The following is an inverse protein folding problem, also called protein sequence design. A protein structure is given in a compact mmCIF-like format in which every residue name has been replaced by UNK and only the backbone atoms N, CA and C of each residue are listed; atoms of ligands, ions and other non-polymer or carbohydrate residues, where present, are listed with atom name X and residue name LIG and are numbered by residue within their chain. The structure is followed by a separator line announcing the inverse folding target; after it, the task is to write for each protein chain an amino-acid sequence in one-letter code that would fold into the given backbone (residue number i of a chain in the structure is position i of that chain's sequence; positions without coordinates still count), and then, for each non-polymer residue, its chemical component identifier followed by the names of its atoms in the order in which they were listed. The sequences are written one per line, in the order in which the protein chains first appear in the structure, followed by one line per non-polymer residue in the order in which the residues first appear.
data_IF_190588176613
#
_entry.id   IF_190588176613
#
_cell.length_a   1.000
_cell.length_b   1.000
_cell.length_c   1.000
_cell.angle_alpha   90.00
_cell.angle_beta   90.00
_cell.angle_gamma   90.00
#
_symmetry.space_group_name_H-M   'P 1'
#
loop_
_entity.id
_entity.type
_entity.pdbx_description
1 polymer ?
#
# COMPACT_ATOMS: atom_id res chain seq x y z
N UNK A 1 5.16 -11.13 -22.54
CA UNK A 1 3.89 -10.12 -22.08
C UNK A 1 2.68 -10.91 -21.75
N UNK A 2 2.17 -10.52 -20.44
CA UNK A 2 0.92 -11.41 -20.52
C UNK A 2 -0.36 -10.07 -20.97
N UNK A 3 -1.28 -10.41 -21.96
CA UNK A 3 -2.17 -9.89 -22.67
C UNK A 3 -3.82 -10.22 -22.02
N UNK A 4 -4.13 -9.41 -21.31
CA UNK A 4 -5.96 -9.56 -20.73
C UNK A 4 -6.96 -8.60 -21.20
N UNK A 5 -7.67 -9.13 -22.21
CA UNK A 5 -8.60 -8.70 -23.00
C UNK A 5 -10.26 -9.27 -22.48
N UNK A 6 -10.76 -7.81 -22.11
CA UNK A 6 -11.85 -7.79 -21.14
C UNK A 6 -13.31 -7.38 -22.31
N UNK A 7 -14.28 -8.43 -22.11
CA UNK A 7 -15.66 -7.26 -23.11
C UNK A 7 -16.33 -6.85 -22.42
N UNK A 8 -16.03 -6.00 -20.85
CA UNK A 8 -16.22 -4.74 -20.12
C UNK A 8 -15.18 -4.44 -19.61
N UNK A 9 -15.24 -2.58 -19.52
CA UNK A 9 -14.16 -2.57 -18.45
C UNK A 9 -14.39 -2.65 -17.37
N UNK A 10 -14.97 -3.72 -16.42
CA UNK A 10 -15.20 -4.34 -14.75
C UNK A 10 -13.78 -5.21 -14.42
N UNK A 11 -13.42 -4.24 -13.40
CA UNK A 11 -12.63 -4.84 -12.37
C UNK A 11 -10.90 -5.27 -12.82
N UNK A 12 -10.91 -4.30 -13.76
CA UNK A 12 -9.46 -4.10 -14.88
C UNK A 12 -8.01 -4.16 -13.87
N UNK A 13 -8.54 -3.46 -12.68
CA UNK A 13 -7.22 -3.10 -11.88
C UNK A 13 -7.40 -3.96 -11.06
N UNK A 14 -7.88 -5.15 -10.73
CA UNK A 14 -8.09 -6.26 -9.92
C UNK A 14 -7.77 -7.36 -10.38
N UNK A 15 -7.46 -7.41 -11.64
CA UNK A 15 -7.55 -8.55 -12.38
C UNK A 15 -6.09 -8.20 -12.74
N UNK A 16 -5.39 -6.95 -13.10
CA UNK A 16 -3.87 -6.61 -13.45
C UNK A 16 -3.26 -6.94 -12.09
N UNK A 17 -3.64 -6.18 -10.84
CA UNK A 17 -2.92 -6.86 -9.35
C UNK A 17 -2.83 -8.01 -8.75
N UNK A 18 -4.00 -9.01 -9.44
CA UNK A 18 -3.66 -10.75 -9.14
C UNK A 18 -2.59 -11.14 -9.86
N UNK A 19 -2.84 -10.52 -11.56
CA UNK A 19 -1.96 -11.07 -12.54
C UNK A 19 -0.46 -10.75 -12.28
N UNK A 20 -0.05 -9.52 -11.96
CA UNK A 20 1.04 -9.05 -11.72
C UNK A 20 1.93 -9.45 -10.45
N UNK A 21 0.97 -9.76 -9.19
CA UNK A 21 1.33 -11.00 -7.70
C UNK A 21 2.10 -12.00 -8.46
N UNK A 22 1.78 -12.81 -8.83
CA UNK A 22 2.40 -13.96 -9.69
C UNK A 22 3.49 -13.73 -10.90
N UNK A 23 3.55 -12.63 -11.60
CA UNK A 23 4.24 -12.51 -12.58
C UNK A 23 5.12 -11.22 -12.25
N UNK A 24 6.02 -10.82 -11.44
CA UNK A 24 5.80 -9.34 -10.97
C UNK A 24 7.42 -9.08 -11.98
N UNK A 25 8.06 -9.76 -13.16
CA UNK A 25 8.98 -9.19 -14.11
C UNK A 25 7.85 -9.21 -15.05
N UNK A 26 6.70 -9.35 -15.68
CA UNK A 26 6.37 -9.59 -16.87
C UNK A 26 5.58 -8.31 -17.12
N UNK A 27 4.99 -7.87 -18.11
CA UNK A 27 4.40 -7.15 -18.09
C UNK A 27 3.09 -7.20 -18.58
N UNK A 28 2.09 -6.72 -17.94
CA UNK A 28 0.76 -7.27 -17.79
C UNK A 28 -0.32 -6.11 -18.31
N UNK A 29 -0.65 -6.47 -19.01
CA UNK A 29 -1.70 -5.41 -19.83
C UNK A 29 -2.99 -5.86 -19.64
N UNK A 30 -3.84 -5.20 -18.98
CA UNK A 30 -5.60 -5.69 -19.10
C UNK A 30 -5.85 -4.15 -19.79
N UNK A 31 -7.30 -4.39 -20.61
CA UNK A 31 -8.21 -3.86 -21.19
C UNK A 31 -9.12 -4.54 -22.43
N UNK A 32 -9.98 -3.16 -21.62
CA UNK A 32 -11.46 -3.89 -23.16
C UNK A 32 -11.31 -3.38 -24.53
N UNK A 33 -10.38 -3.12 -24.60
CA UNK A 33 -9.95 -2.45 -26.56
C UNK A 33 -8.79 -3.34 -26.74
N UNK A 34 -8.84 -3.97 -27.99
CA UNK A 34 -7.47 -4.00 -28.50
C UNK A 34 -6.49 -3.29 -28.48
N UNK A 35 -5.08 -3.60 -27.83
CA UNK A 35 -4.10 -2.78 -27.72
C UNK A 35 -3.01 -3.08 -28.67
N UNK A 36 -2.21 -2.71 -28.96
CA UNK A 36 -0.79 -3.03 -30.51
C UNK A 36 0.34 -3.14 -29.20
N UNK A 37 0.91 -3.89 -29.11
CA UNK A 37 2.44 -3.99 -27.59
C UNK A 37 3.42 -3.97 -28.75
N UNK A 38 4.69 -3.35 -28.09
CA UNK A 38 5.75 -3.91 -28.88
C UNK A 38 6.54 -4.82 -28.24
N UNK A 39 5.98 -5.62 -27.02
CA UNK A 39 6.63 -6.97 -26.41
C UNK A 39 6.00 -7.92 -27.15
N UNK A 40 6.52 -9.37 -26.94
CA UNK A 40 5.72 -10.51 -27.63
C UNK A 40 5.01 -10.74 -26.44
N UNK A 41 3.38 -11.46 -26.54
CA UNK A 41 2.70 -12.00 -25.97
C UNK A 41 3.15 -13.55 -25.72
N UNK A 42 3.28 -14.22 -24.32
CA UNK A 42 3.57 -15.06 -24.04
C UNK A 42 2.23 -16.03 -23.60
N UNK A 43 1.03 -14.97 -22.98
CA UNK A 43 0.02 -15.71 -22.30
C UNK A 43 -1.09 -14.34 -22.83
N UNK A 44 -1.95 -14.81 -23.59
CA UNK A 44 -3.87 -14.02 -23.77
C UNK A 44 -4.84 -14.91 -22.70
N UNK A 45 -5.07 -13.94 -22.00
CA UNK A 45 -5.99 -14.60 -20.93
C UNK A 45 -7.38 -13.38 -22.23
N UNK A 46 -8.71 -14.38 -21.95
CA UNK A 46 -9.65 -13.55 -22.14
C UNK A 46 -10.93 -13.56 -21.26
N UNK A 47 -11.17 -12.43 -20.38
CA UNK A 47 -12.08 -12.56 -19.43
C UNK A 47 -13.63 -11.93 -20.00
N UNK A 48 -14.89 -12.76 -20.03
CA UNK A 48 -16.12 -12.75 -20.94
C UNK A 48 -17.22 -12.40 -19.62
N UNK A 49 -17.65 -10.98 -19.97
CA UNK A 49 -18.84 -10.92 -18.59
C UNK A 49 -20.45 -11.51 -19.05
N UNK A 50 -21.15 -12.34 -18.52
CA UNK A 50 -22.46 -12.68 -19.45
C UNK A 50 -23.69 -11.65 -18.92
N UNK A 51 -24.63 -12.18 -18.89
CA UNK A 51 -25.45 -11.29 -17.57
C UNK A 51 -25.35 -11.75 -16.29
N UNK A 52 -25.15 -13.01 -15.97
CA UNK A 52 -24.98 -13.42 -14.65
C UNK A 52 -24.06 -14.64 -14.86
N UNK A 53 -22.97 -14.73 -15.15
CA UNK A 53 -21.73 -15.46 -15.50
C UNK A 53 -20.53 -14.66 -15.68
N UNK A 54 -19.25 -14.74 -15.22
CA UNK A 54 -18.25 -14.59 -15.66
C UNK A 54 -16.97 -15.59 -16.01
N UNK A 55 -16.58 -15.98 -17.51
CA UNK A 55 -15.83 -17.03 -17.87
C UNK A 55 -14.59 -16.38 -17.96
N UNK A 56 -13.55 -17.50 -17.71
CA UNK A 56 -11.83 -16.76 -18.35
C UNK A 56 -11.55 -17.77 -19.17
N UNK A 57 -10.98 -17.53 -20.10
CA UNK A 57 -10.21 -18.59 -21.22
C UNK A 57 -8.57 -18.02 -21.02
N UNK A 58 -7.85 -18.97 -21.39
CA UNK A 58 -6.18 -18.47 -21.62
C UNK A 58 -5.39 -18.85 -22.46
N UNK A 59 -4.56 -18.75 -23.36
CA UNK A 59 -3.61 -19.51 -24.22
C UNK A 59 -2.40 -19.00 -23.94
N UNK A 60 -1.66 -19.97 -23.71
CA UNK A 60 0.08 -20.02 -24.01
C UNK A 60 0.39 -19.69 -25.53
N UNK A 61 1.48 -18.74 -25.93
CA UNK A 61 1.73 -18.54 -27.26
C UNK A 61 3.81 -19.03 -27.07
N UNK A 62 3.81 -20.02 -27.65
CA UNK A 62 4.95 -20.64 -27.80
C UNK A 62 5.59 -20.37 -28.87
N UNK A 63 6.78 -19.32 -28.96
CA UNK A 63 7.25 -18.25 -30.06
C UNK A 63 8.40 -19.20 -30.50
N UNK A 64 8.62 -19.54 -31.89
CA UNK A 64 9.68 -20.40 -32.09
C UNK A 64 11.19 -20.03 -31.98
N UNK A 65 11.75 -20.69 -31.57
CA UNK A 65 13.11 -20.53 -31.28
C UNK A 65 14.01 -19.88 -32.25
N UNK A 66 14.45 -18.39 -32.34
CA UNK A 66 14.90 -17.86 -33.45
C UNK A 66 16.45 -19.01 -33.88
N UNK A 67 17.09 -19.75 -33.16
CA UNK A 67 18.30 -20.64 -33.37
C UNK A 67 18.05 -21.29 -33.87
N UNK A 68 17.00 -21.68 -34.25
CA UNK A 68 16.48 -23.20 -35.19
C UNK A 68 17.25 -23.42 -36.70
N UNK A 69 18.21 -24.53 -36.89
CA UNK A 69 18.55 -24.76 -38.10
C UNK A 69 17.28 -24.89 -39.27
N UNK A 70 18.34 -24.05 -40.61
CA UNK A 70 17.52 -22.93 -41.47
C UNK A 70 16.52 -24.52 -42.43
N UNK A 71 15.99 -24.96 -41.57
CA UNK A 71 15.43 -26.27 -42.62
C UNK A 71 13.50 -26.35 -41.99
N UNK A 72 13.25 -25.80 -40.83
CA UNK A 72 12.25 -25.77 -40.49
C UNK A 72 11.29 -24.17 -41.48
N UNK A 73 10.48 -24.49 -41.07
CA UNK A 73 9.36 -23.47 -41.84
C UNK A 73 8.96 -21.80 -40.64
N UNK A 74 9.62 -20.88 -41.47
CA UNK A 74 9.65 -19.55 -40.35
C UNK A 74 7.62 -19.37 -40.12
N UNK A 75 7.74 -19.28 -39.03
CA UNK A 75 7.19 -18.65 -38.03
C UNK A 75 5.08 -18.73 -38.11
N UNK A 76 5.24 -20.32 -37.57
CA UNK A 76 4.50 -20.34 -36.65
C UNK A 76 4.47 -20.42 -35.44
N UNK A 77 3.31 -19.69 -34.96
CA UNK A 77 3.38 -19.92 -33.17
C UNK A 77 2.52 -20.99 -32.92
N UNK A 78 2.84 -21.78 -32.24
CA UNK A 78 2.07 -22.87 -31.53
C UNK A 78 1.00 -22.25 -30.00
N UNK A 79 -0.19 -22.32 -29.92
CA UNK A 79 -0.87 -21.74 -29.15
C UNK A 79 -1.51 -23.18 -28.82
N UNK A 80 -1.22 -23.00 -27.71
CA UNK A 80 -1.34 -24.33 -26.25
C UNK A 80 -2.75 -23.69 -25.36
N UNK A 81 -3.69 -24.30 -25.53
CA UNK A 81 -5.21 -24.05 -25.01
C UNK A 81 -4.52 -24.16 -23.72
N UNK A 82 -4.69 -23.50 -22.14
CA UNK A 82 -4.68 -23.65 -21.19
C UNK A 82 -6.52 -23.98 -20.56
N UNK A 83 -6.96 -25.02 -19.65
CA UNK A 83 -8.18 -25.15 -19.00
C UNK A 83 -8.96 -23.87 -18.45
N UNK A 84 -9.81 -23.19 -19.02
CA UNK A 84 -10.78 -21.95 -18.74
C UNK A 84 -11.55 -22.47 -17.68
N UNK A 85 -12.27 -21.31 -16.94
CA UNK A 85 -13.41 -21.34 -15.45
C UNK A 85 -14.51 -20.35 -16.00
N UNK A 86 -15.92 -21.09 -15.69
CA UNK A 86 -16.79 -20.02 -15.90
C UNK A 86 -17.21 -20.13 -14.07
N UNK A 87 -17.97 -19.07 -13.97
CA UNK A 87 -18.53 -18.89 -12.79
C UNK A 87 -19.90 -18.00 -12.76
N UNK A 88 -20.76 -18.49 -12.33
CA UNK A 88 -22.57 -17.46 -12.06
C UNK A 88 -22.06 -17.17 -10.61
N UNK A 89 -22.61 -15.49 -10.90
CA UNK A 89 -21.98 -14.28 -10.47
C UNK A 89 -23.70 -13.71 -10.21
N UNK A 90 -23.84 -12.45 -9.11
CA UNK A 90 -24.60 -11.61 -8.92
C UNK A 90 -24.27 -10.35 -9.56
N UNK A 91 -24.23 -9.67 -10.15
CA UNK A 91 -23.38 -8.59 -10.78
C UNK A 91 -24.51 -7.02 -9.90
N UNK A 92 -25.61 -7.69 -9.16
CA UNK A 92 -26.10 -6.48 -8.23
C UNK A 92 -25.48 -6.53 -6.86
N UNK A 93 -24.36 -7.56 -6.88
CA UNK A 93 -23.20 -7.17 -5.64
C UNK A 93 -22.05 -7.30 -6.04
N UNK A 94 -21.78 -6.22 -6.40
CA UNK A 94 -20.42 -6.00 -6.68
C UNK A 94 -19.00 -6.07 -6.05
N UNK A 95 -19.35 -6.12 -4.83
CA UNK A 95 -18.25 -6.74 -3.80
C UNK A 95 -17.96 -8.41 -3.72
N UNK A 96 -18.97 -9.00 -3.67
CA UNK A 96 -19.27 -10.16 -4.11
C UNK A 96 -18.86 -11.15 -5.52
N UNK A 97 -19.43 -10.59 -6.74
CA UNK A 97 -18.84 -10.23 -7.78
C UNK A 97 -17.22 -10.64 -8.06
N UNK A 98 -16.27 -9.59 -7.75
CA UNK A 98 -15.22 -9.30 -7.32
C UNK A 98 -14.71 -10.25 -6.77
N UNK A 99 -14.96 -10.47 -5.49
CA UNK A 99 -14.38 -11.73 -4.38
C UNK A 99 -14.14 -12.93 -5.47
N UNK A 100 -15.18 -13.13 -5.93
CA UNK A 100 -15.86 -14.79 -7.11
C UNK A 100 -14.37 -14.36 -7.95
N UNK A 101 -14.71 -13.53 -8.69
CA UNK A 101 -13.72 -13.57 -10.13
C UNK A 101 -12.19 -13.78 -9.58
N UNK A 102 -12.17 -12.75 -8.34
CA UNK A 102 -10.64 -12.86 -8.00
C UNK A 102 -10.01 -14.48 -7.03
N UNK A 103 -11.12 -14.94 -6.83
CA UNK A 103 -10.82 -16.45 -6.28
C UNK A 103 -10.84 -17.61 -7.22
N UNK A 104 -11.61 -17.12 -8.59
CA UNK A 104 -11.59 -18.37 -9.82
C UNK A 104 -10.07 -18.07 -10.65
N UNK A 105 -9.58 -16.76 -10.75
CA UNK A 105 -8.59 -16.08 -10.88
C UNK A 105 -7.39 -16.74 -10.32
N UNK A 106 -6.79 -16.63 -9.04
CA UNK A 106 -6.12 -16.72 -8.31
C UNK A 106 -5.95 -18.40 -7.90
N UNK A 107 -7.18 -19.39 -7.71
CA UNK A 107 -6.86 -20.88 -8.12
C UNK A 107 -6.34 -21.11 -9.67
N UNK A 108 -6.63 -20.19 -10.74
CA UNK A 108 -6.25 -20.78 -12.17
C UNK A 108 -4.94 -20.41 -12.06
N UNK A 109 -4.55 -18.94 -11.46
CA UNK A 109 -3.42 -18.68 -11.95
C UNK A 109 -2.06 -19.92 -10.35
N UNK A 110 -2.50 -20.24 -9.57
CA UNK A 110 -1.98 -21.43 -8.60
C UNK A 110 -1.53 -22.54 -9.70
N UNK A 111 -2.78 -22.96 -10.24
CA UNK A 111 -2.48 -24.44 -10.83
C UNK A 111 -1.75 -24.25 -11.88
N UNK A 112 -1.81 -23.41 -12.48
CA UNK A 112 -0.55 -23.06 -13.46
C UNK A 112 0.93 -22.65 -13.31
N UNK A 113 1.14 -22.07 -12.16
CA UNK A 113 2.31 -21.68 -11.87
C UNK A 113 2.91 -22.21 -11.04
N UNK A 114 2.05 -23.20 -10.33
CA UNK A 114 2.39 -24.14 -9.20
C UNK A 114 2.71 -23.37 -8.25
N UNK A 115 2.25 -22.34 -7.72
CA UNK A 115 2.70 -21.08 -6.56
C UNK A 115 1.45 -20.77 -5.90
N UNK A 116 1.84 -20.21 -4.73
CA UNK A 116 0.34 -20.12 -3.85
C UNK A 116 1.07 -18.36 -3.40
N UNK A 117 0.30 -17.42 -3.27
CA UNK A 117 0.21 -16.55 -2.35
C UNK A 117 0.44 -16.63 -0.96
N UNK A 118 1.08 -16.09 0.01
CA UNK A 118 0.65 -15.93 1.62
C UNK A 118 -0.06 -15.09 1.46
N UNK A 119 -1.19 -14.33 0.87
CA UNK A 119 -1.86 -13.40 0.93
C UNK A 119 -3.32 -13.60 -0.03
N UNK A 120 -3.01 -14.54 -0.66
CA UNK A 120 -4.25 -15.10 -1.14
C UNK A 120 -3.99 -14.32 -2.29
N UNK A 121 -5.22 -13.96 -2.66
CA UNK A 121 -6.02 -13.34 -3.74
C UNK A 121 -6.15 -11.61 -3.52
N UNK A 122 -5.60 -11.34 -1.59
CA UNK A 122 -5.50 -10.22 -1.33
C UNK A 122 -4.42 -9.17 -2.11
N UNK A 123 -4.56 -8.33 -2.65
CA UNK A 123 -3.53 -7.28 -3.31
C UNK A 123 -3.25 -5.95 -2.87
N UNK A 124 -4.25 -5.79 -1.68
CA UNK A 124 -3.98 -4.55 -0.95
C UNK A 124 -2.96 -4.54 0.16
N UNK A 125 -2.56 -3.14 0.30
CA UNK A 125 -1.12 -2.77 1.27
C UNK A 125 -1.42 -2.74 2.55
N UNK A 126 -2.83 -3.17 3.08
CA UNK A 126 -3.15 -3.11 4.23
C UNK A 126 -4.00 -4.15 4.96
N UNK A 127 -3.52 -5.00 4.57
CA UNK A 127 -4.32 -6.19 4.69
C UNK A 127 -5.16 -6.74 6.40
N UNK A 128 -4.29 -5.70 7.29
CA UNK A 128 -4.64 -5.72 8.46
C UNK A 128 -5.94 -4.63 9.13
N UNK A 129 -6.38 -4.01 7.88
CA UNK A 129 -7.79 -3.32 7.95
C UNK A 129 -9.14 -4.13 7.84
N UNK A 130 -8.88 -5.46 7.34
CA UNK A 130 -9.89 -6.41 7.27
C UNK A 130 -10.59 -6.88 8.64
N UNK A 131 -9.37 -7.27 9.24
CA UNK A 131 -9.84 -8.11 10.25
C UNK A 131 -10.08 -7.05 11.62
N UNK A 132 -9.36 -5.73 11.26
CA UNK A 132 -9.35 -4.54 12.38
C UNK A 132 -10.78 -4.41 12.26
N UNK A 133 -11.87 -4.02 11.45
CA UNK A 133 -13.13 -4.03 10.97
C UNK A 133 -14.27 -4.78 11.21
N UNK A 134 -13.37 -6.01 11.33
CA UNK A 134 -14.23 -7.11 11.95
C UNK A 134 -14.30 -7.14 13.28
N UNK A 135 -13.13 -6.82 14.15
CA UNK A 135 -12.82 -7.10 15.20
C UNK A 135 -14.15 -5.28 16.02
N UNK A 136 -14.03 -4.28 15.30
CA UNK A 136 -15.11 -3.29 15.16
C UNK A 136 -16.34 -3.99 15.38
N UNK A 137 -16.55 -4.53 14.36
CA UNK A 137 -18.04 -5.41 14.48
C UNK A 137 -18.37 -5.87 15.51
N UNK A 138 -17.58 -6.10 16.26
CA UNK A 138 -17.32 -7.21 17.48
C UNK A 138 -17.20 -8.72 16.55
N UNK A 139 -16.66 -9.85 15.61
CA UNK A 139 -16.25 -10.87 15.33
C UNK A 139 -15.26 -11.08 16.09
N UNK A 140 -15.41 -12.74 16.34
CA UNK A 140 -14.61 -13.40 16.71
C UNK A 140 -13.17 -14.00 16.27
N UNK A 141 -12.21 -14.03 16.52
CA UNK A 141 -11.09 -14.74 16.13
C UNK A 141 -11.14 -15.63 14.89
N UNK A 142 -11.98 -16.67 15.40
CA UNK A 142 -12.46 -17.46 14.70
C UNK A 142 -13.50 -17.03 13.13
N UNK A 143 -14.16 -15.98 13.38
CA UNK A 143 -15.10 -15.63 12.88
C UNK A 143 -14.15 -14.86 11.32
N UNK A 144 -13.14 -14.12 12.25
CA UNK A 144 -12.23 -13.27 11.48
C UNK A 144 -11.17 -14.49 10.12
N UNK A 145 -11.28 -15.83 11.10
CA UNK A 145 -10.52 -16.52 10.00
C UNK A 145 -11.04 -17.10 8.97
N UNK A 146 -12.39 -17.43 9.45
CA UNK A 146 -13.04 -18.25 8.29
C UNK A 146 -13.05 -17.15 7.21
N UNK A 147 -13.59 -15.87 7.31
CA UNK A 147 -13.38 -14.68 6.59
C UNK A 147 -12.32 -14.28 5.80
N UNK A 148 -11.10 -14.34 6.32
CA UNK A 148 -10.06 -14.16 5.32
C UNK A 148 -9.66 -15.30 4.75
N UNK A 149 -9.98 -16.82 5.66
CA UNK A 149 -9.62 -18.17 4.93
C UNK A 149 -10.36 -18.18 3.29
N UNK A 150 -11.89 -18.05 3.82
CA UNK A 150 -12.91 -17.94 2.86
C UNK A 150 -12.80 -17.20 1.18
N UNK A 151 -12.63 -15.92 2.15
CA UNK A 151 -12.88 -15.01 0.82
C UNK A 151 -11.76 -14.35 0.29
N UNK A 152 -10.52 -14.50 0.69
CA UNK A 152 -9.02 -14.29 0.25
C UNK A 152 -8.31 -15.47 0.03
N UNK A 153 -8.69 -16.44 0.61
CA UNK A 153 -7.48 -17.69 0.39
C UNK A 153 -6.31 -17.16 1.07
N UNK A 154 -6.08 -16.44 2.20
CA UNK A 154 -4.71 -16.10 2.59
C UNK A 154 -4.29 -17.72 3.66
N UNK A 155 -2.85 -17.78 3.67
CA UNK A 155 -2.43 -18.39 4.63
C UNK A 155 -2.75 -18.63 6.07
N UNK A 156 -3.07 -19.16 6.44
CA UNK A 156 -3.04 -19.40 8.69
C UNK A 156 -2.05 -18.48 8.91
N UNK A 157 -0.79 -18.83 8.74
CA UNK A 157 -0.10 -17.75 9.06
C UNK A 157 -0.05 -16.45 8.86
N UNK A 158 -0.66 -15.97 7.61
CA UNK A 158 -0.96 -14.35 7.69
C UNK A 158 -2.06 -13.86 8.36
N UNK A 159 -3.32 -14.45 8.56
CA UNK A 159 -4.46 -14.64 9.23
C UNK A 159 -4.10 -14.39 10.30
N UNK A 160 -3.84 -15.38 10.78
CA UNK A 160 -2.88 -15.22 12.33
C UNK A 160 -2.29 -13.83 12.49
N UNK A 161 -0.84 -13.44 11.58
CA UNK A 161 -0.61 -12.10 12.03
C UNK A 161 -1.04 -11.12 11.97
N UNK A 162 -2.47 -10.97 10.69
CA UNK A 162 -3.15 -9.74 10.51
C UNK A 162 -3.74 -9.50 11.67
N UNK A 163 -4.68 -10.80 12.50
CA UNK A 163 -5.48 -10.48 13.35
C UNK A 163 -4.76 -10.16 14.74
N UNK A 164 -3.62 -10.59 15.09
CA UNK A 164 -2.94 -10.07 16.31
C UNK A 164 -2.35 -8.98 15.89
N UNK A 165 -1.92 -8.41 14.82
CA UNK A 165 -1.52 -7.05 14.75
C UNK A 165 -3.08 -6.18 14.77
N UNK A 166 -4.08 -6.26 14.19
CA UNK A 166 -5.30 -5.39 14.75
C UNK A 166 -5.70 -5.94 16.09
N UNK A 167 -5.40 -6.73 16.65
CA UNK A 167 -5.66 -6.28 17.99
C UNK A 167 -4.82 -5.60 18.83
N UNK A 168 -3.40 -6.05 18.40
CA UNK A 168 -2.92 -4.69 19.43
C UNK A 168 -3.34 -3.34 18.69
N UNK A 169 -3.46 -3.17 17.37
CA UNK A 169 -3.65 -1.48 16.87
C UNK A 169 -5.07 -1.06 17.68
N UNK A 170 -6.01 -2.02 17.81
CA UNK A 170 -7.11 -1.64 18.20
C UNK A 170 -7.21 -1.43 19.98
N UNK A 171 -6.27 -2.07 20.66
CA UNK A 171 -6.10 -2.17 22.08
C UNK A 171 -5.36 -0.78 22.00
N UNK A 172 -4.47 -0.04 21.28
CA UNK A 172 -3.90 1.53 21.10
C UNK A 172 -4.86 2.40 21.02
N UNK A 173 -5.51 1.84 19.67
CA UNK A 173 -6.33 3.23 19.39
C UNK A 173 -7.87 3.24 20.07
N UNK A 174 -7.98 2.34 20.81
CA UNK A 174 -9.10 2.13 21.69
C UNK A 174 -8.83 4.03 23.14
N UNK A 175 -7.69 3.88 23.19
CA UNK A 175 -7.05 5.40 24.11
C UNK A 175 -7.33 6.66 23.65
N UNK A 176 -7.60 6.69 22.56
CA UNK A 176 -7.52 7.83 21.18
C UNK A 176 -9.11 8.63 21.68
N UNK A 177 -8.95 9.69 21.96
CA UNK A 177 -10.13 10.57 22.05
C UNK A 177 -10.25 10.88 20.99
N UNK A 178 -11.42 10.25 19.93
CA UNK A 178 -11.90 10.85 18.57
C UNK A 178 -12.73 11.60 18.49
N UNK A 179 -13.76 12.01 19.65
CA UNK A 179 -14.73 12.99 19.91
C UNK A 179 -14.05 14.23 20.15
N UNK A 180 -13.39 14.25 20.79
CA UNK A 180 -12.39 15.51 21.66
C UNK A 180 -11.45 16.17 21.31
N UNK A 181 -10.23 15.04 20.72
CA UNK A 181 -8.88 14.81 19.97
C UNK A 181 -8.94 15.17 19.24
N UNK A 182 -7.27 15.30 18.70
CA UNK A 182 -6.98 15.87 17.57
C UNK A 182 -5.46 14.98 17.25
N UNK A 183 -4.97 14.91 16.10
CA UNK A 183 -3.14 14.60 16.03
C UNK A 183 -2.41 16.39 15.51
N UNK A 184 -1.30 16.28 15.92
CA UNK A 184 -0.28 17.30 15.52
C UNK A 184 0.71 17.21 14.50
N UNK A 185 0.49 17.28 12.92
CA UNK A 185 1.68 16.95 12.45
C UNK A 185 2.33 18.36 11.88
N UNK A 186 3.75 18.11 12.12
CA UNK A 186 5.11 19.20 11.72
C UNK A 186 6.00 18.61 10.82
N UNK A 187 5.88 19.31 9.72
CA UNK A 187 6.26 19.17 8.33
C UNK A 187 7.71 19.32 8.52
N UNK A 188 8.92 19.01 8.43
CA UNK A 188 10.34 19.73 8.29
C UNK A 188 10.62 19.24 6.69
N UNK A 189 10.64 20.31 6.26
CA UNK A 189 10.67 20.36 4.09
C UNK A 189 12.17 19.73 3.67
N UNK A 190 13.27 19.82 4.66
CA UNK A 190 14.53 19.91 4.18
C UNK A 190 15.43 18.43 4.45
N UNK A 191 15.93 18.28 3.43
CA UNK A 191 16.76 16.68 3.01
C UNK A 191 18.13 17.19 2.79
N UNK A 192 18.89 16.22 3.57
CA UNK A 192 20.73 16.08 3.24
C UNK A 192 20.36 16.40 1.19
N UNK A 193 19.49 15.49 0.95
CA UNK A 193 19.75 15.14 -1.09
C UNK A 193 18.35 14.60 -1.11
N UNK A 194 18.19 14.49 -2.02
CA UNK A 194 16.69 14.28 -2.86
C UNK A 194 17.14 12.44 -3.20
N UNK A 195 16.15 11.81 -2.80
CA UNK A 195 16.41 10.47 -3.22
C UNK A 195 15.43 10.27 -4.39
N UNK A 196 16.60 9.31 -4.87
CA UNK A 196 15.66 8.97 -6.43
C UNK A 196 14.56 8.60 -6.71
N UNK A 197 13.99 8.38 -5.97
CA UNK A 197 12.76 7.50 -5.69
C UNK A 197 11.41 7.96 -4.84
N UNK A 198 11.88 9.18 -4.30
CA UNK A 198 11.12 10.29 -3.27
C UNK A 198 9.97 11.26 -3.96
N UNK A 199 9.16 10.74 -3.69
CA UNK A 199 7.95 11.58 -4.41
C UNK A 199 7.33 12.86 -2.96
N UNK A 200 8.00 13.30 -2.47
CA UNK A 200 7.11 13.92 -1.36
C UNK A 200 8.18 14.98 -1.81
N UNK A 201 7.41 16.62 -1.25
CA UNK A 201 7.89 17.80 -1.41
C UNK A 201 9.19 18.23 -0.65
N UNK A 202 10.46 18.36 -0.74
CA UNK A 202 11.61 18.49 0.00
C UNK A 202 12.16 19.18 -0.87
N UNK A 203 13.31 20.08 -0.18
CA UNK A 203 14.22 20.86 -0.76
C UNK A 203 15.58 20.61 0.03
N UNK A 204 16.34 20.40 -0.52
CA UNK A 204 18.03 19.98 -0.57
C UNK A 204 18.67 21.18 0.73
N UNK A 205 18.77 20.79 1.83
CA UNK A 205 19.65 21.85 2.84
C UNK A 205 20.37 22.40 2.44
N UNK A 206 21.36 22.27 1.66
CA UNK A 206 22.69 22.96 0.76
C UNK A 206 22.02 24.45 0.26
N UNK A 207 20.89 24.74 0.12
CA UNK A 207 20.81 25.39 -0.78
C UNK A 207 19.71 26.22 0.26
N UNK A 208 18.80 25.84 1.08
CA UNK A 208 18.45 26.30 1.76
C UNK A 208 18.97 26.54 3.59
N UNK A 209 19.67 26.27 4.02
CA UNK A 209 20.74 26.38 5.09
C UNK A 209 20.53 27.59 5.59
N UNK A 210 20.67 28.53 4.93
CA UNK A 210 20.07 30.20 5.26
C UNK A 210 19.03 30.33 5.61
N UNK A 211 18.19 29.38 5.79
CA UNK A 211 16.76 30.11 5.51
C UNK A 211 15.76 29.06 6.53
N UNK A 212 16.57 28.04 7.45
CA UNK A 212 16.16 26.90 8.07
C UNK A 212 15.33 27.66 9.19
N UNK A 213 16.36 28.93 9.88
CA UNK A 213 16.06 29.62 11.01
C UNK A 213 14.81 30.54 10.31
N UNK A 214 14.44 31.12 9.61
CA UNK A 214 13.34 31.85 9.42
C UNK A 214 12.15 31.01 9.26
N UNK A 215 12.10 29.78 8.29
CA UNK A 215 11.26 28.53 8.55
C UNK A 215 10.87 28.28 9.81
N UNK A 216 11.67 27.77 11.12
CA UNK A 216 11.25 27.67 11.73
C UNK A 216 10.61 29.11 12.41
N UNK A 217 10.80 30.29 12.40
CA UNK A 217 10.51 31.29 12.99
C UNK A 217 8.81 31.44 12.71
N UNK A 218 8.74 31.18 11.34
CA UNK A 218 7.30 30.65 10.78
C UNK A 218 6.31 30.14 11.27
N UNK A 219 7.21 28.31 11.43
CA UNK A 219 6.26 27.44 11.93
C UNK A 219 6.34 26.98 13.30
N UNK A 220 6.92 28.48 14.28
CA UNK A 220 6.72 28.48 15.69
C UNK A 220 5.44 29.60 15.96
N UNK A 221 4.98 31.04 14.64
CA UNK A 221 3.88 31.65 14.44
C UNK A 221 2.51 30.42 14.16
N UNK A 222 3.00 29.49 13.21
CA UNK A 222 1.61 28.46 13.23
C UNK A 222 1.48 27.60 14.26
N UNK A 223 2.72 27.04 15.28
CA UNK A 223 2.20 26.34 16.00
C UNK A 223 1.52 27.26 17.07
N UNK A 224 1.56 28.51 18.02
CA UNK A 224 1.30 29.42 18.39
C UNK A 224 -0.68 29.37 18.02
N UNK A 225 -0.39 29.64 16.59
CA UNK A 225 -2.19 29.93 16.24
C UNK A 225 -2.90 28.51 16.33
N UNK A 226 -2.31 27.62 16.12
CA UNK A 226 -2.89 26.03 16.28
C UNK A 226 -3.27 25.83 17.75
N UNK A 227 -1.94 25.99 18.70
CA UNK A 227 -2.35 25.97 20.53
C UNK A 227 -3.50 26.88 20.73
N UNK A 228 -3.63 28.16 20.18
CA UNK A 228 -5.13 29.22 20.51
C UNK A 228 -6.22 28.86 19.63
N UNK A 229 -6.19 28.11 18.90
CA UNK A 229 -7.10 27.20 17.85
C UNK A 229 -7.99 26.15 18.75
N UNK A 230 -7.35 25.50 19.29
CA UNK A 230 -7.56 24.07 19.83
C UNK A 230 -7.19 23.77 21.06
N UNK A 231 -7.18 24.76 21.63
CA UNK A 231 -6.95 24.93 23.26
C UNK A 231 -7.95 23.93 24.22
N UNK A 232 -9.39 23.84 23.54
CA UNK A 232 -10.62 23.22 23.87
C UNK A 232 -10.17 21.75 23.51
N UNK A 233 -9.32 21.49 23.08
CA UNK A 233 -9.29 19.83 21.98
C UNK A 233 -7.86 19.29 22.89
N UNK A 234 -8.11 18.02 22.91
CA UNK A 234 -6.97 17.08 23.64
C UNK A 234 -6.05 16.32 22.25
N UNK A 235 -4.30 17.23 22.79
CA UNK A 235 -3.73 16.46 21.66
C UNK A 235 -3.27 15.10 21.69
N UNK A 236 -3.90 14.16 21.07
CA UNK A 236 -3.60 12.95 21.13
C UNK A 236 -2.38 12.46 21.05
N UNK A 237 -1.70 12.91 20.00
CA UNK A 237 0.11 12.18 19.32
C UNK A 237 0.08 13.74 18.44
N UNK A 238 1.90 13.49 18.70
CA UNK A 238 2.23 14.68 17.71
C UNK A 238 3.41 13.85 16.55
N UNK A 239 3.68 14.07 15.52
CA UNK A 239 4.51 13.42 14.61
C UNK A 239 4.99 14.62 13.66
N UNK A 240 6.57 14.61 14.16
CA UNK A 240 7.59 15.41 13.23
C UNK A 240 7.88 14.66 12.44
N UNK A 241 7.57 15.20 11.29
CA UNK A 241 8.29 14.52 9.38
C UNK A 241 8.16 15.56 8.65
N UNK A 242 8.13 14.73 7.77
CA UNK A 242 8.01 14.92 5.97
C UNK A 242 9.13 14.98 5.26
N UNK A 243 10.44 15.71 4.52
CA UNK A 243 11.64 15.55 4.38
C UNK A 243 12.42 14.56 5.16
N UNK A 244 13.18 15.63 6.27
CA UNK A 244 14.12 14.62 7.08
C UNK A 244 14.09 15.66 8.71
N UNK A 245 13.46 15.68 9.30
CA UNK A 245 13.39 16.64 10.44
C UNK A 245 15.09 16.46 11.16
N UNK A 246 15.92 15.27 11.28
CA UNK A 246 16.70 15.21 11.16
C UNK A 246 18.04 16.11 11.06
N UNK A 247 17.35 16.71 10.00
CA UNK A 247 18.38 17.86 8.93
C UNK A 247 18.53 18.59 10.18
N UNK A 248 17.56 19.27 10.79
CA UNK A 248 17.77 20.24 11.47
C UNK A 248 18.97 20.01 12.63
N UNK A 249 19.61 21.45 12.87
CA UNK A 249 20.81 21.37 14.07
C UNK A 249 20.51 21.04 15.58
N UNK A 250 20.97 20.42 16.24
CA UNK A 250 20.16 20.31 17.58
C UNK A 250 19.84 21.48 18.25
N UNK A 251 20.25 22.26 18.28
CA UNK A 251 19.87 23.40 18.67
C UNK A 251 18.26 23.67 18.10
N UNK A 252 18.32 23.50 16.87
CA UNK A 252 16.95 23.85 16.33
C UNK A 252 15.91 23.02 16.39
N UNK A 253 16.48 21.67 16.79
CA UNK A 253 15.67 20.51 17.49
C UNK A 253 15.33 21.08 18.56
N UNK A 254 16.12 21.23 19.25
CA UNK A 254 15.66 21.56 20.99
C UNK A 254 14.57 22.42 20.93
N UNK A 255 14.82 23.57 19.73
CA UNK A 255 14.34 25.33 19.85
C UNK A 255 12.61 24.52 19.51
N UNK A 256 12.79 23.72 18.57
CA UNK A 256 11.33 23.11 18.20
C UNK A 256 10.79 22.39 19.31
N UNK A 257 11.03 21.30 19.92
CA UNK A 257 10.60 20.74 21.00
C UNK A 257 10.12 21.26 22.29
N UNK A 258 10.83 22.53 22.27
CA UNK A 258 10.57 23.22 23.80
C UNK A 258 9.43 23.83 23.11
N UNK A 259 9.52 24.67 21.99
CA UNK A 259 8.66 25.33 21.69
C UNK A 259 6.82 24.54 21.89
N UNK A 260 6.88 23.15 21.07
CA UNK A 260 5.88 22.55 21.21
C UNK A 260 5.41 21.98 22.47
N UNK A 261 6.03 21.93 23.60
CA UNK A 261 6.16 21.45 25.34
C UNK A 261 5.35 22.41 25.86
N UNK A 262 6.12 24.13 25.20
CA UNK A 262 5.44 25.10 25.60
C UNK A 262 3.71 25.78 25.49
N UNK A 263 3.73 25.31 24.22
CA UNK A 263 2.84 25.89 23.68
C UNK A 263 0.99 24.73 23.77
N UNK A 264 1.42 23.52 24.13
CA UNK A 264 0.24 22.36 24.36
C UNK A 264 0.77 21.72 25.27
N UNK A 265 -0.79 21.38 26.22
CA UNK A 265 -0.83 20.53 27.25
C UNK A 265 -0.19 19.11 26.42
N UNK A 266 0.32 18.42 27.30
CA UNK A 266 1.13 16.80 26.50
C UNK A 266 0.59 15.58 27.77
N UNK A 267 -0.46 16.40 28.70
CA UNK A 267 -0.77 15.03 29.65
C UNK A 267 -1.47 14.04 29.01
N UNK A 268 -2.42 14.45 28.11
CA UNK A 268 -3.02 13.26 27.06
C UNK A 268 -2.04 12.85 25.69
N UNK A 269 -1.23 13.02 25.47
CA UNK A 269 -0.50 13.22 24.62
C UNK A 269 0.31 11.74 24.30
N UNK A 270 -0.78 10.90 23.93
CA UNK A 270 -0.19 8.62 23.88
C UNK A 270 1.22 8.81 23.08
N UNK A 271 1.56 9.40 22.02
CA UNK A 271 2.80 9.57 21.20
C UNK A 271 3.41 10.74 20.55
N UNK A 272 4.71 10.59 20.83
CA UNK A 272 5.33 12.05 20.41
C UNK A 272 6.12 11.38 19.56
N UNK A 273 6.85 11.36 18.20
CA UNK A 273 7.51 10.59 16.77
C UNK A 273 8.20 11.59 16.63
N UNK A 274 9.62 11.73 16.50
CA UNK A 274 10.37 12.61 15.63
C UNK A 274 10.92 11.55 14.78
N UNK A 275 10.89 11.89 13.29
CA UNK A 275 11.19 10.74 12.03
C UNK A 275 12.33 11.23 11.77
N UNK A 276 13.88 10.32 11.89
CA UNK A 276 15.14 9.89 11.69
C UNK A 276 15.67 8.51 10.37
N UNK A 277 14.88 9.24 9.72
CA UNK A 277 14.83 7.70 8.15
C UNK A 277 16.30 8.47 7.97
N UNK A 278 17.25 9.23 8.44
CA UNK A 278 18.60 9.58 7.39
C UNK A 278 19.49 9.15 7.97
N UNK A 279 20.27 7.98 8.40
CA UNK A 279 21.36 7.38 9.15
C UNK A 279 22.41 9.17 9.14
N UNK A 280 23.02 9.70 7.60
CA UNK A 280 23.66 10.73 7.44
C UNK A 280 23.51 12.08 7.79
N UNK A 281 22.09 12.58 8.77
CA UNK A 281 21.51 13.32 9.48
C UNK A 281 21.55 12.86 11.05
N UNK A 282 21.67 11.80 11.78
CA UNK A 282 21.40 11.43 12.89
C UNK A 282 22.75 11.66 13.50
N UNK A 283 23.38 12.67 14.57
CA UNK A 283 23.80 12.88 15.60
C UNK A 283 23.66 12.09 16.86
N UNK A 284 24.60 11.74 17.83
CA UNK A 284 24.12 11.74 18.91
C UNK A 284 23.88 12.92 19.81
N UNK A 285 24.31 13.69 19.44
CA UNK A 285 23.42 15.47 20.03
C UNK A 285 22.12 15.11 19.50
N UNK A 286 21.77 15.28 18.88
CA UNK A 286 20.40 15.27 18.29
C UNK A 286 19.51 14.12 18.71
N UNK A 287 20.46 13.13 18.90
CA UNK A 287 19.15 12.02 19.82
C UNK A 287 19.26 12.24 21.20
N UNK A 288 20.01 12.91 21.96
CA UNK A 288 19.92 13.80 23.05
C UNK A 288 19.47 14.47 23.27
N UNK A 289 18.86 15.50 22.33
CA UNK A 289 18.15 16.65 22.52
C UNK A 289 16.35 16.30 21.83
N UNK A 290 16.52 14.98 20.95
CA UNK A 290 15.75 14.59 20.67
C UNK A 290 14.99 14.11 21.74
N UNK A 291 15.22 13.48 22.41
CA UNK A 291 15.02 12.72 23.47
C UNK A 291 13.74 13.00 24.71
N UNK A 292 13.27 12.97 24.32
CA UNK A 292 11.92 13.32 25.30
C UNK A 292 11.62 12.99 26.45
N UNK A 293 12.34 13.56 27.54
CA UNK A 293 12.49 13.10 28.88
C UNK A 293 11.49 13.16 29.62
#
# INVERSE_FOLDING_TARGET
MIEVLLNKPEFEYDIHSLIKAFFPEQYVGVSAEKKEYDEKIDIRMQVNYGEDTIQITWQEIVHANEDAQANEKPGQEEVKEIPGETIQVDFSDRVRTKNQLKQMLYRMLCDYTKRTLPWGNLTGIRPTKIPMKLLEEGKSREEIYRYMKDTYLASDEKIELATDIAERENAILKKIDYDNGYSLYIGIPFCPTTCLYCSFTSYPLVSWKNRVDAYLDALEREIDYTAAKFYHKNLNSIYIGGGTPTTLEPYQLDRLIRKIKCSFDLSDCLEFTVEAGRPDSITREKLEEGAIR
#
